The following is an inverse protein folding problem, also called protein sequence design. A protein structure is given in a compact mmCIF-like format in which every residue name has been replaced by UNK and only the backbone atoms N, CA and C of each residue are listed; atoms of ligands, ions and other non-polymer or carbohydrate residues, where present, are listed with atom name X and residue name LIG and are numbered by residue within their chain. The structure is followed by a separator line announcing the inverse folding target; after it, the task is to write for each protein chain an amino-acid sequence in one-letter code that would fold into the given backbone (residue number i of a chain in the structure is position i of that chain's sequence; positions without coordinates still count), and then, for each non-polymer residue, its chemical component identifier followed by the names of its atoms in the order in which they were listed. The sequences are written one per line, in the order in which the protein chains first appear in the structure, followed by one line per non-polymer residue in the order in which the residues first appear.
data_IF_744861007315
#
_entry.id   IF_744861007315
#
_cell.length_a   1.000
_cell.length_b   1.000
_cell.length_c   1.000
_cell.angle_alpha   90.00
_cell.angle_beta   90.00
_cell.angle_gamma   90.00
#
_symmetry.space_group_name_H-M   'P 1'
#
loop_
_entity.id
_entity.type
_entity.pdbx_description
1 polymer ?
#
# COMPACT_ATOMS: atom_id res chain seq x y z
N UNK A 1 -6.59 17.61 -16.58
CA UNK A 1 -5.27 17.61 -15.28
C UNK A 1 -5.00 16.20 -15.08
N UNK A 2 -3.75 16.11 -14.81
CA UNK A 2 -3.19 14.96 -14.27
C UNK A 2 -3.62 14.85 -12.58
N UNK A 3 -4.55 13.89 -12.32
CA UNK A 3 -4.70 14.01 -11.12
C UNK A 3 -3.36 12.78 -10.19
N UNK A 4 -2.21 13.33 -9.77
CA UNK A 4 -1.43 12.65 -9.39
C UNK A 4 -1.15 12.73 -7.81
N UNK A 5 -1.37 11.09 -7.62
CA UNK A 5 -1.24 10.36 -6.17
C UNK A 5 0.08 9.58 -5.49
N UNK A 6 0.07 9.63 -4.46
CA UNK A 6 1.50 8.89 -4.22
C UNK A 6 1.00 7.35 -3.79
N UNK A 7 1.45 6.33 -4.63
CA UNK A 7 1.66 5.10 -4.21
C UNK A 7 2.80 4.77 -2.70
N UNK A 8 2.81 4.20 -2.37
CA UNK A 8 3.59 3.67 -1.34
C UNK A 8 3.57 2.09 -1.44
N UNK A 9 5.02 2.11 -1.38
CA UNK A 9 5.18 0.62 -1.93
C UNK A 9 6.06 -0.27 -0.44
N UNK A 10 6.43 -1.39 -0.05
CA UNK A 10 7.35 -1.77 1.04
C UNK A 10 7.36 -3.12 0.64
N UNK A 11 8.86 -3.27 0.73
CA UNK A 11 9.46 -4.51 0.66
C UNK A 11 10.14 -5.23 1.65
N UNK A 12 10.05 -6.11 2.19
CA UNK A 12 10.38 -6.53 3.38
C UNK A 12 10.80 -8.03 3.92
N UNK A 13 11.34 -8.60 3.78
CA UNK A 13 12.30 -10.12 3.39
C UNK A 13 11.47 -10.45 1.89
N UNK A 14 10.85 -11.46 1.65
CA UNK A 14 10.18 -12.37 0.35
C UNK A 14 8.57 -11.39 0.62
N UNK A 15 8.44 -10.48 1.14
CA UNK A 15 6.97 -10.05 1.11
C UNK A 15 7.02 -8.60 1.08
N UNK A 16 5.80 -8.48 -0.19
CA UNK A 16 5.77 -7.02 -0.64
C UNK A 16 3.92 -6.45 -0.63
N UNK A 17 4.50 -5.43 -0.45
CA UNK A 17 3.00 -5.12 0.10
C UNK A 17 2.99 -3.08 -0.37
N UNK A 18 1.61 -3.09 -0.96
CA UNK A 18 1.64 -1.47 -1.48
C UNK A 18 0.27 -0.96 -0.88
N UNK A 19 0.16 0.43 -1.10
CA UNK A 19 -1.21 1.08 -1.03
C UNK A 19 -0.91 2.01 -2.55
N UNK A 20 -1.62 1.46 -2.87
CA UNK A 20 -2.43 1.67 -4.85
C UNK A 20 -3.34 3.01 -4.80
N UNK A 21 -3.35 4.43 -5.34
CA UNK A 21 -4.31 5.32 -4.95
C UNK A 21 -5.03 4.81 -6.80
N UNK A 22 -6.42 4.40 -5.84
CA UNK A 22 -7.43 4.19 -6.51
C UNK A 22 -8.10 5.41 -7.40
N UNK A 23 -8.12 6.19 -6.88
CA UNK A 23 -8.67 7.73 -7.51
C UNK A 23 -8.07 8.99 -5.78
N UNK A 24 -8.25 10.18 -6.05
CA UNK A 24 -8.07 11.06 -5.45
C UNK A 24 -7.98 10.93 -3.52
N UNK A 25 -9.03 10.36 -3.26
CA UNK A 25 -9.18 9.91 -2.32
C UNK A 25 -9.28 8.92 -1.59
N UNK A 26 -9.28 7.39 -2.57
CA UNK A 26 -9.52 6.29 -2.34
C UNK A 26 -7.72 5.35 -2.31
N UNK A 27 -7.37 4.53 -1.86
CA UNK A 27 -6.42 3.32 -1.47
C UNK A 27 -6.32 2.04 -1.33
N UNK A 28 -6.19 1.59 -2.75
CA UNK A 28 -6.58 -0.09 -2.51
C UNK A 28 -5.32 -0.38 -1.63
N UNK A 29 -5.45 -1.74 -1.06
CA UNK A 29 -4.29 -2.38 -0.23
C UNK A 29 -3.87 -4.20 -0.75
N UNK A 30 -2.55 -3.73 -1.27
CA UNK A 30 -2.15 -4.92 -1.86
C UNK A 30 -1.02 -5.77 -0.96
N UNK A 31 -0.94 -6.83 -0.38
CA UNK A 31 -0.41 -8.03 -0.04
C UNK A 31 -0.11 -8.79 -0.54
N UNK A 32 1.13 -8.87 -0.92
CA UNK A 32 1.69 -10.17 -2.09
C UNK A 32 1.10 -10.18 -3.26
N UNK A 33 0.69 -9.10 -3.49
CA UNK A 33 0.26 -9.23 -5.31
C UNK A 33 -1.45 -9.27 -5.22
N UNK A 34 -2.02 -9.62 -4.31
CA UNK A 34 -3.34 -9.79 -3.90
C UNK A 34 -4.38 -8.78 -3.20
N UNK A 35 -5.30 -8.04 -4.02
CA UNK A 35 -6.24 -6.94 -3.57
C UNK A 35 -6.93 -7.58 -2.22
N UNK A 36 -6.87 -6.63 -1.11
CA UNK A 36 -7.33 -7.11 0.01
C UNK A 36 -8.82 -6.19 0.26
N UNK A 37 -8.39 -4.96 0.35
CA UNK A 37 -9.56 -3.69 0.51
C UNK A 37 -8.98 -2.57 0.11
N UNK A 38 -10.13 -1.43 -0.46
CA UNK A 38 -9.94 0.03 -0.43
C UNK A 38 -10.04 0.70 0.68
N UNK A 39 -9.67 1.79 1.26
CA UNK A 39 -9.92 2.71 1.92
C UNK A 39 -9.44 4.20 1.41
N UNK A 40 -10.50 4.85 1.98
CA UNK A 40 -10.38 6.26 2.22
C UNK A 40 -9.28 6.91 3.00
N UNK A 41 -8.38 7.16 2.05
CA UNK A 41 -6.71 7.75 2.24
C UNK A 41 -5.96 7.07 2.63
N UNK A 42 -4.47 7.05 2.42
CA UNK A 42 -3.40 6.46 2.88
C UNK A 42 -3.24 6.12 4.37
N UNK A 43 -3.62 6.87 4.94
CA UNK A 43 -3.15 6.54 6.56
C UNK A 43 -4.47 5.12 6.96
N UNK A 44 -5.10 5.20 6.47
CA UNK A 44 -6.32 3.75 6.74
C UNK A 44 -6.18 2.68 6.13
N UNK A 45 -5.73 2.80 4.50
CA UNK A 45 -5.35 1.64 4.06
C UNK A 45 -4.26 1.53 4.73
N UNK A 46 -3.48 2.07 5.52
CA UNK A 46 -1.31 1.37 5.78
C UNK A 46 -2.11 0.53 7.22
N UNK A 47 -3.43 1.33 7.87
CA UNK A 47 -3.64 0.99 9.16
C UNK A 47 -3.79 -0.67 9.08
N UNK A 48 -5.02 -0.66 7.86
CA UNK A 48 -5.91 -2.38 7.66
C UNK A 48 -4.73 -2.99 6.78
N UNK A 49 -3.17 -3.12 6.03
CA UNK A 49 -2.55 -3.43 5.50
C UNK A 49 -1.62 -4.40 7.04
N UNK A 50 -1.26 -3.02 8.12
CA UNK A 50 -0.67 -3.76 9.09
C UNK A 50 -1.53 -4.94 10.05
N UNK A 51 -2.88 -4.36 10.03
CA UNK A 51 -3.62 -5.59 10.86
C UNK A 51 -4.27 -7.02 9.71
N UNK A 52 -4.17 -6.76 8.92
CA UNK A 52 -3.97 -7.74 7.47
C UNK A 52 -2.58 -9.17 8.03
N UNK A 53 -1.69 -8.24 7.60
CA UNK A 53 0.02 -8.80 7.83
C UNK A 53 0.14 -9.49 9.24
N UNK A 54 -0.70 -8.87 10.21
CA UNK A 54 -0.68 -9.54 11.72
C UNK A 54 -1.20 -10.43 11.83
N UNK A 55 -2.89 -10.68 11.13
CA UNK A 55 -3.42 -11.95 10.94
C UNK A 55 -3.03 -13.15 9.88
N UNK A 56 -2.17 -12.95 8.99
CA UNK A 56 -1.22 -13.54 8.41
C UNK A 56 -0.39 -14.32 8.52
N UNK A 57 0.27 -14.37 10.11
CA UNK A 57 1.30 -15.10 10.70
C UNK A 57 2.37 -15.38 9.90
N UNK A 58 2.47 -14.89 8.82
CA UNK A 58 3.60 -15.00 8.02
C UNK A 58 4.83 -14.08 8.18
N UNK A 59 4.48 -13.25 8.59
CA UNK A 59 5.27 -11.97 9.25
C UNK A 59 5.79 -12.42 10.60
N UNK A 60 7.54 -11.85 10.74
CA UNK A 60 8.34 -11.89 11.77
C UNK A 60 7.80 -10.66 12.73
N UNK A 61 8.12 -10.47 13.36
CA UNK A 61 7.85 -9.35 14.79
C UNK A 61 8.59 -8.25 14.47
N UNK A 62 10.24 -8.43 13.40
CA UNK A 62 11.21 -7.23 13.41
C UNK A 62 10.19 -6.94 12.11
N UNK A 63 9.74 -7.87 11.00
CA UNK A 63 9.07 -7.24 9.50
C UNK A 63 7.76 -6.33 9.93
N UNK A 64 6.65 -6.78 11.07
CA UNK A 64 5.71 -6.11 11.53
C UNK A 64 6.43 -5.06 12.10
N UNK A 65 7.39 -4.72 12.56
CA UNK A 65 7.52 -3.51 13.18
C UNK A 65 7.79 -2.67 12.09
N UNK A 66 8.61 -3.00 11.36
CA UNK A 66 9.09 -2.02 9.53
C UNK A 66 7.69 -1.50 8.93
N UNK A 67 6.63 -2.71 9.08
CA UNK A 67 5.35 -2.57 8.25
C UNK A 67 4.80 -1.60 8.81
N UNK A 68 4.40 -1.43 9.84
CA UNK A 68 3.70 -0.74 11.27
C UNK A 68 4.06 0.95 10.89
N UNK A 69 5.47 1.10 10.42
CA UNK A 69 5.80 2.18 10.18
C UNK A 69 5.71 2.48 8.75
N UNK A 70 5.16 3.58 8.28
CA UNK A 70 5.13 4.30 7.04
C UNK A 70 5.99 5.10 6.03
N UNK A 71 6.90 5.37 7.14
CA UNK A 71 8.12 6.24 6.94
C UNK A 71 9.47 5.15 6.43
N UNK A 72 8.85 4.15 6.44
CA UNK A 72 9.79 3.21 5.62
C UNK A 72 9.55 2.23 4.40
N UNK A 73 7.89 3.11 3.84
CA UNK A 73 7.76 2.37 2.89
C UNK A 73 7.87 3.57 1.76
N UNK A 74 8.54 3.60 0.76
CA UNK A 74 8.70 4.41 -0.54
C UNK A 74 7.87 5.02 -1.00
N UNK A 75 7.87 5.78 -1.32
CA UNK A 75 6.38 7.02 -1.85
C UNK A 75 7.35 7.03 -3.47
N UNK A 76 5.97 6.94 -3.83
CA UNK A 76 6.38 6.82 -5.70
C UNK A 76 4.91 8.46 -5.96
N UNK A 77 5.56 9.34 -6.64
CA UNK A 77 4.10 9.66 -7.48
C UNK A 77 3.81 9.15 -8.88
N UNK A 78 2.74 8.18 -8.60
CA UNK A 78 2.05 8.23 -9.76
C UNK A 78 0.89 9.39 -10.69
N UNK A 79 0.77 9.20 -11.82
CA UNK A 79 -0.40 9.93 -12.47
C UNK A 79 -1.74 8.55 -12.77
N UNK A 80 -3.35 9.16 -11.94
CA UNK A 80 -3.89 8.53 -11.43
C UNK A 80 -5.14 8.34 -12.95
N UNK A 81 -4.14 9.26 -14.49
CA UNK A 81 -4.78 9.96 -15.80
C UNK A 81 -3.73 9.36 -16.19
N UNK A 82 -3.54 7.72 -16.49
CA UNK A 82 -2.82 7.22 -17.32
C UNK A 82 -3.53 6.91 -18.31
N UNK A 83 -3.35 7.92 -19.18
CA UNK A 83 -4.18 7.02 -20.99
C UNK A 83 -3.60 6.29 -21.72
N UNK A 84 -2.26 6.08 -21.19
CA UNK A 84 -1.68 4.42 -21.83
C UNK A 84 -1.67 3.38 -21.42
N UNK A 85 -2.75 3.10 -20.98
CA UNK A 85 -4.03 2.06 -20.99
C UNK A 85 -4.94 2.15 -22.62
N UNK A 86 -4.34 1.79 -23.47
CA UNK A 86 -5.27 1.68 -24.93
C UNK A 86 -4.79 0.22 -25.49
#
# INVERSE_FOLDING_TARGET
MSDLSNRFVLETGPHQLSLDPIDVENYAVIVEGDYEASFPGYRLAHEAAVRRVKENNQFSPEELKIVSDLSNWQTETIDLFDPEEE
#
